data_IF_683620325714
#
_entry.id   IF_683620325714
#
_cell.length_a   1.000
_cell.length_b   1.000
_cell.length_c   1.000
_cell.angle_alpha   90.00
_cell.angle_beta   90.00
_cell.angle_gamma   90.00
#
_symmetry.space_group_name_H-M   'P 1'
#
loop_
_entity.id
_entity.type
_entity.pdbx_description
1 polymer ?
#
# COMPACT_ATOMS: atom_id res chain seq x y z
N UNK A 1 10.04 -3.14 -50.40
CA UNK A 1 8.94 -3.31 -50.16
C UNK A 1 8.83 -4.18 -48.71
N UNK A 2 9.27 -4.95 -47.60
CA UNK A 2 9.17 -5.73 -47.16
C UNK A 2 8.40 -5.09 -45.41
N UNK A 3 8.85 -3.69 -45.00
CA UNK A 3 8.45 -2.90 -44.22
C UNK A 3 7.26 -2.35 -44.37
N UNK A 4 6.77 -1.75 -44.72
CA UNK A 4 5.49 -1.91 -44.98
C UNK A 4 4.50 -2.14 -43.90
N UNK A 5 3.98 -3.34 -44.68
CA UNK A 5 2.86 -4.00 -43.46
C UNK A 5 3.06 -3.63 -42.13
N UNK A 6 4.56 -3.53 -41.63
CA UNK A 6 5.01 -3.71 -40.00
C UNK A 6 4.72 -2.25 -39.94
N UNK A 7 4.98 -0.86 -40.64
CA UNK A 7 4.82 0.32 -40.23
C UNK A 7 3.26 0.77 -40.36
N UNK A 8 2.47 0.00 -41.28
CA UNK A 8 0.79 -0.04 -41.33
C UNK A 8 0.18 -0.65 -40.11
N UNK A 9 0.54 -1.48 -39.54
CA UNK A 9 0.16 -2.32 -38.32
C UNK A 9 0.92 -1.59 -36.73
N UNK A 10 1.91 -0.84 -36.94
CA UNK A 10 2.29 -0.14 -36.09
C UNK A 10 1.21 1.58 -36.28
N UNK A 11 1.14 1.82 -36.92
CA UNK A 11 0.39 3.22 -37.36
C UNK A 11 -1.17 2.64 -37.35
N UNK A 12 -1.91 1.82 -36.95
CA UNK A 12 -2.87 1.40 -36.80
C UNK A 12 -2.93 1.41 -35.31
N UNK A 13 -1.94 0.55 -34.80
CA UNK A 13 -1.94 0.64 -33.01
C UNK A 13 -1.86 1.45 -32.47
N UNK A 14 -0.89 2.65 -33.15
CA UNK A 14 -1.05 3.77 -32.16
C UNK A 14 -2.36 4.94 -32.41
N UNK A 15 -2.72 4.45 -33.52
CA UNK A 15 -4.24 5.70 -34.01
C UNK A 15 -5.13 5.17 -32.68
N UNK A 16 -5.32 3.59 -32.42
CA UNK A 16 -6.35 2.99 -32.11
C UNK A 16 -6.11 3.38 -30.35
N UNK A 17 -4.55 3.41 -29.70
CA UNK A 17 -4.48 3.60 -28.91
C UNK A 17 -4.46 5.00 -28.11
N UNK A 18 -4.00 6.39 -29.06
CA UNK A 18 -4.81 7.55 -29.28
C UNK A 18 -6.30 7.45 -28.38
N UNK A 19 -6.98 6.91 -29.70
CA UNK A 19 -8.58 7.04 -29.29
C UNK A 19 -9.12 6.14 -27.91
N UNK A 20 -8.12 5.33 -27.06
CA UNK A 20 -8.41 4.60 -26.09
C UNK A 20 -8.18 5.57 -24.93
N UNK A 21 -6.95 6.63 -25.29
CA UNK A 21 -6.84 7.16 -24.23
C UNK A 21 -7.56 8.38 -23.92
N UNK A 22 -8.13 9.14 -25.29
CA UNK A 22 -9.38 10.17 -25.28
C UNK A 22 -10.52 9.96 -24.98
N UNK A 23 -10.84 8.18 -25.18
CA UNK A 23 -11.56 7.60 -24.49
C UNK A 23 -11.89 7.52 -22.64
N UNK A 24 -10.69 7.27 -22.48
CA UNK A 24 -10.69 7.44 -21.02
C UNK A 24 -10.44 8.76 -20.74
N UNK A 25 -9.96 9.63 -20.87
CA UNK A 25 -10.00 10.83 -20.33
C UNK A 25 -11.48 11.75 -20.70
N UNK A 26 -12.44 11.56 -21.14
CA UNK A 26 -13.18 11.94 -21.30
C UNK A 26 -14.03 11.19 -20.25
N UNK A 27 -13.83 10.16 -19.86
CA UNK A 27 -14.52 8.76 -18.88
C UNK A 27 -14.47 9.32 -17.44
N UNK A 28 -12.93 9.94 -17.58
CA UNK A 28 -12.61 10.61 -16.25
C UNK A 28 -13.09 11.84 -16.10
N UNK A 29 -13.12 12.05 -16.58
CA UNK A 29 -14.20 14.09 -16.44
C UNK A 29 -15.51 13.36 -16.55
N UNK A 30 -15.77 13.22 -16.91
CA UNK A 30 -17.42 12.99 -16.82
C UNK A 30 -17.77 11.86 -15.09
N UNK A 31 -17.03 10.89 -14.65
CA UNK A 31 -16.80 10.04 -13.68
C UNK A 31 -15.99 11.33 -12.08
N UNK A 32 -15.61 12.27 -12.21
CA UNK A 32 -15.29 12.94 -11.23
C UNK A 32 -16.84 13.82 -10.37
N UNK A 33 -16.95 12.97 -10.16
CA UNK A 33 -18.60 13.84 -8.78
C UNK A 33 -17.90 15.15 -7.94
N UNK A 34 -17.00 15.26 -8.23
CA UNK A 34 -16.37 16.87 -7.62
C UNK A 34 -16.01 16.10 -6.34
N UNK A 35 -15.65 17.45 -5.28
CA UNK A 35 -15.06 17.40 -4.43
C UNK A 35 -16.47 16.78 -3.27
N UNK A 36 -16.27 15.62 -2.49
CA UNK A 36 -17.20 15.25 -1.92
C UNK A 36 -17.40 15.40 -0.64
N UNK A 37 -16.25 16.31 -0.12
CA UNK A 37 -15.93 17.01 1.18
C UNK A 37 -17.41 18.01 1.80
N UNK A 38 -17.44 19.03 1.01
CA UNK A 38 -19.00 19.63 0.70
C UNK A 38 -20.14 19.30 1.13
N UNK A 39 -20.83 18.58 0.14
CA UNK A 39 -21.53 17.54 0.67
C UNK A 39 -22.18 16.51 1.77
N UNK A 40 -20.40 15.93 2.27
CA UNK A 40 -20.33 15.36 3.56
C UNK A 40 -20.88 16.65 5.07
N UNK A 41 -20.26 17.23 4.51
CA UNK A 41 -19.94 18.66 5.98
C UNK A 41 -21.75 18.89 6.32
N UNK A 42 -22.73 19.39 5.04
CA UNK A 42 -24.06 19.56 4.61
C UNK A 42 -24.84 18.41 5.11
N UNK A 43 -24.55 17.35 4.86
CA UNK A 43 -25.34 15.94 5.36
C UNK A 43 -24.92 15.98 6.92
N UNK A 44 -23.75 15.90 7.47
CA UNK A 44 -23.63 15.89 8.90
C UNK A 44 -24.02 17.05 9.49
N UNK A 45 -24.25 18.32 9.33
CA UNK A 45 -25.16 19.46 9.91
C UNK A 45 -26.31 19.00 9.88
N UNK A 46 -26.98 18.72 9.00
CA UNK A 46 -28.56 18.37 9.14
C UNK A 46 -28.89 17.36 9.99
N UNK A 47 -28.15 15.87 9.88
CA UNK A 47 -27.76 14.70 10.91
C UNK A 47 -28.06 15.21 12.17
N UNK A 48 -27.10 16.53 12.80
CA UNK A 48 -27.53 16.55 13.83
C UNK A 48 -28.16 17.67 14.98
N UNK A 49 -28.78 18.58 13.73
CA UNK A 49 -29.67 19.45 14.25
C UNK A 49 -31.08 18.19 14.09
N UNK A 50 -31.19 17.03 13.16
CA UNK A 50 -32.91 16.41 13.43
C UNK A 50 -32.31 14.94 14.84
N UNK A 51 -30.71 14.95 14.80
CA UNK A 51 -30.44 14.19 16.00
C UNK A 51 -31.14 15.40 17.78
N UNK A 52 -30.49 16.23 17.51
CA UNK A 52 -31.11 16.75 18.27
C UNK A 52 -32.39 17.80 18.55
N UNK A 53 -32.97 17.62 17.57
CA UNK A 53 -35.02 17.76 17.84
C UNK A 53 -34.99 16.12 18.35
N UNK A 54 -34.76 15.40 18.07
CA UNK A 54 -35.88 13.84 18.52
C UNK A 54 -34.86 13.75 19.93
N UNK A 55 -33.55 13.67 20.51
CA UNK A 55 -33.60 14.15 22.16
C UNK A 55 -34.02 15.01 22.95
N UNK A 56 -34.45 16.27 22.11
CA UNK A 56 -34.92 17.12 23.07
C UNK A 56 -37.02 16.34 23.19
N UNK A 57 -37.18 15.90 21.68
CA UNK A 57 -38.30 15.47 21.79
C UNK A 57 -38.51 14.12 23.10
N UNK A 58 -37.64 13.40 22.76
CA UNK A 58 -37.59 11.97 24.21
C UNK A 58 -37.52 12.69 25.42
N UNK A 59 -37.44 13.40 25.64
CA UNK A 59 -36.73 14.10 27.33
C UNK A 59 -38.70 14.91 27.35
N UNK A 60 -38.63 15.97 26.08
CA UNK A 60 -40.07 16.47 26.38
C UNK A 60 -41.68 15.84 26.46
N UNK A 61 -41.52 14.13 26.16
CA UNK A 61 -42.90 13.46 26.01
C UNK A 61 -42.36 11.80 26.21
N UNK A 62 -42.66 11.11 27.25
CA UNK A 62 -41.78 10.31 27.48
C UNK A 62 -42.79 9.13 26.84
N UNK A 63 -42.88 8.53 26.59
CA UNK A 63 -43.99 7.19 25.53
C UNK A 63 -42.81 5.96 25.48
N UNK A 64 -43.78 4.85 25.47
CA UNK A 64 -43.27 3.37 25.64
C UNK A 64 -42.22 3.36 24.26
N UNK A 65 -42.85 4.22 23.23
CA UNK A 65 -42.08 4.07 21.92
C UNK A 65 -41.07 4.38 21.61
N UNK A 66 -40.67 5.78 22.36
CA UNK A 66 -39.26 6.41 22.80
C UNK A 66 -38.29 5.09 23.53
N UNK A 67 -39.01 4.50 24.36
CA UNK A 67 -37.87 3.58 24.86
C UNK A 67 -37.79 2.47 23.62
N UNK A 68 -38.48 2.47 22.76
CA UNK A 68 -38.59 1.33 21.51
C UNK A 68 -37.26 1.91 20.48
N UNK A 69 -37.88 3.34 20.26
CA UNK A 69 -36.76 3.98 19.68
C UNK A 69 -35.58 3.87 20.36
N UNK A 70 -35.13 4.70 21.68
CA UNK A 70 -33.75 4.19 22.02
C UNK A 70 -33.00 2.82 21.77
N UNK A 71 -34.06 1.79 22.19
CA UNK A 71 -33.36 0.43 22.07
C UNK A 71 -33.16 0.28 20.82
N UNK A 72 -33.74 0.60 19.50
CA UNK A 72 -33.29 0.33 18.02
C UNK A 72 -32.04 1.26 17.29
N UNK A 73 -32.07 2.53 18.25
CA UNK A 73 -31.06 3.22 18.11
C UNK A 73 -29.28 2.81 18.74
N UNK A 74 -29.64 2.18 19.61
CA UNK A 74 -28.20 1.41 20.60
C UNK A 74 -27.95 0.26 19.38
N UNK A 75 -28.94 -0.25 19.14
CA UNK A 75 -28.37 -1.19 18.24
C UNK A 75 -28.22 -1.27 16.83
N UNK A 76 -28.62 0.37 16.03
CA UNK A 76 -28.35 0.63 14.67
C UNK A 76 -26.54 0.98 15.11
N UNK A 77 -26.53 1.76 16.24
CA UNK A 77 -25.11 2.07 16.83
C UNK A 77 -23.97 0.95 16.78
N UNK A 78 -24.42 -0.06 17.33
CA UNK A 78 -23.57 -1.35 17.76
C UNK A 78 -23.64 -2.23 16.44
N UNK A 79 -24.19 -2.33 16.06
CA UNK A 79 -24.22 -3.02 14.25
C UNK A 79 -23.19 -2.23 13.44
N UNK A 80 -23.38 -0.61 13.25
CA UNK A 80 -22.42 -0.07 12.79
C UNK A 80 -21.18 0.01 12.77
N UNK A 81 -20.65 0.10 14.40
CA UNK A 81 -19.54 -0.40 14.83
C UNK A 81 -18.70 -1.74 14.73
N UNK A 82 -19.82 -2.65 14.74
CA UNK A 82 -19.41 -4.01 14.98
C UNK A 82 -19.19 -4.16 12.91
N UNK A 83 -19.44 -3.68 12.16
CA UNK A 83 -19.41 -3.43 10.58
C UNK A 83 -18.60 -2.83 10.30
N UNK A 84 -17.76 -1.58 10.98
CA UNK A 84 -17.04 -0.63 10.72
C UNK A 84 -15.52 -1.67 11.66
N UNK A 85 -15.76 -2.19 12.49
CA UNK A 85 -14.60 -3.36 12.60
C UNK A 85 -13.88 -4.72 12.40
N UNK A 86 -15.79 -5.03 12.00
CA UNK A 86 -14.85 -6.34 10.66
C UNK A 86 -14.62 -5.63 9.21
N UNK A 87 -14.90 -4.50 8.51
CA UNK A 87 -14.31 -3.88 7.32
C UNK A 87 -13.15 -3.20 7.87
N UNK A 88 -12.43 -3.09 9.40
CA UNK A 88 -11.60 -2.35 9.09
C UNK A 88 -10.25 -3.70 9.52
N UNK A 89 -10.86 -4.70 10.24
CA UNK A 89 -10.70 -6.49 10.40
C UNK A 89 -9.73 -6.55 8.80
N UNK A 90 -10.91 -6.95 7.33
CA UNK A 90 -10.88 -7.28 6.60
C UNK A 90 -9.97 -6.25 5.89
N UNK A 91 -10.00 -5.16 5.81
CA UNK A 91 -8.61 -3.66 5.28
C UNK A 91 -7.05 -4.48 5.89
N UNK A 92 -7.18 -4.60 7.17
CA UNK A 92 -5.70 -5.72 7.81
C UNK A 92 -5.22 -6.45 7.20
N UNK A 93 -6.63 -7.52 7.04
CA UNK A 93 -6.24 -8.58 6.36
C UNK A 93 -5.88 -8.58 4.96
N UNK A 94 -6.85 -7.61 4.01
CA UNK A 94 -6.03 -7.36 2.89
C UNK A 94 -4.52 -6.98 2.39
N UNK A 95 -4.30 -6.13 3.54
CA UNK A 95 -3.47 -5.41 3.60
C UNK A 95 -2.31 -6.41 4.03
N UNK A 96 -2.54 -7.11 4.79
CA UNK A 96 -1.38 -8.51 5.34
C UNK A 96 -1.29 -9.40 4.79
N UNK A 97 -1.90 -9.88 4.29
CA UNK A 97 -1.90 -10.95 3.28
C UNK A 97 -1.72 -10.93 1.80
N UNK A 98 -1.25 -10.03 0.79
CA UNK A 98 -1.09 -9.64 0.00
C UNK A 98 0.34 -9.32 0.24
N UNK A 99 0.89 -8.26 0.87
CA UNK A 99 2.47 -7.62 0.89
C UNK A 99 3.15 -8.06 2.35
N UNK A 100 2.13 -7.83 3.25
CA UNK A 100 3.45 -8.05 4.46
C UNK A 100 3.35 -9.41 4.91
N UNK A 101 2.94 -10.88 4.36
CA UNK A 101 3.11 -12.12 4.57
C UNK A 101 4.17 -12.09 3.63
N UNK A 102 4.75 -11.76 2.18
CA UNK A 102 5.84 -11.80 1.19
C UNK A 102 6.91 -10.79 2.05
N UNK A 103 6.69 -9.48 2.68
CA UNK A 103 7.40 -8.81 2.96
C UNK A 103 8.01 -9.65 4.58
N UNK A 104 7.55 -9.91 4.36
CA UNK A 104 7.63 -10.72 6.50
C UNK A 104 8.80 -12.01 6.30
N UNK A 105 8.97 -12.78 4.84
CA UNK A 105 8.94 -14.04 4.16
C UNK A 105 10.32 -13.73 3.72
N UNK A 106 10.43 -12.44 2.95
CA UNK A 106 11.47 -11.90 2.29
C UNK A 106 12.62 -11.46 3.81
N UNK A 107 12.17 -11.09 4.78
CA UNK A 107 13.13 -10.80 5.83
C UNK A 107 13.60 -11.98 6.48
N UNK A 108 12.64 -13.28 6.75
CA UNK A 108 13.13 -14.26 6.98
C UNK A 108 14.43 -14.91 5.92
N UNK A 109 14.01 -14.60 4.82
CA UNK A 109 15.52 -15.15 3.85
C UNK A 109 16.37 -14.76 3.88
N UNK A 110 16.33 -13.26 3.98
CA UNK A 110 17.52 -12.56 3.95
C UNK A 110 18.15 -13.19 4.62
N UNK A 111 17.69 -12.57 6.21
CA UNK A 111 18.54 -13.15 7.46
C UNK A 111 18.50 -14.71 7.90
N UNK A 112 18.49 -15.63 7.12
CA UNK A 112 18.71 -17.06 7.54
C UNK A 112 20.25 -16.89 6.19
N UNK A 113 20.53 -15.99 5.07
CA UNK A 113 21.46 -16.36 4.51
C UNK A 113 22.58 -15.27 4.61
N UNK A 114 22.64 -14.80 6.02
CA UNK A 114 23.39 -14.01 6.88
C UNK A 114 24.60 -14.59 6.85
N UNK A 115 24.55 -15.57 8.02
CA UNK A 115 25.40 -16.46 8.43
C UNK A 115 26.20 -17.55 7.33
N UNK A 116 25.69 -17.36 6.51
CA UNK A 116 26.62 -18.47 5.33
C UNK A 116 27.26 -17.35 4.44
N UNK A 117 26.64 -15.68 4.38
CA UNK A 117 27.36 -14.89 3.57
C UNK A 117 28.85 -14.42 4.43
N UNK A 118 28.33 -14.30 6.17
CA UNK A 118 30.05 -13.94 6.72
C UNK A 118 31.06 -14.89 6.51
N UNK A 119 30.43 -16.41 6.82
CA UNK A 119 31.51 -17.44 6.65
C UNK A 119 32.49 -17.45 5.25
N UNK A 120 31.52 -17.20 4.12
CA UNK A 120 32.20 -16.97 2.98
C UNK A 120 33.14 -16.09 2.61
N UNK A 121 32.77 -14.92 2.85
CA UNK A 121 33.29 -13.49 2.44
C UNK A 121 34.19 -13.39 3.98
N UNK A 122 34.80 -14.35 4.94
CA UNK A 122 35.90 -14.41 5.99
C UNK A 122 35.64 -13.08 6.95
N UNK A 123 34.56 -12.99 7.35
CA UNK A 123 33.80 -11.59 8.31
C UNK A 123 33.29 -12.33 9.16
N UNK A 124 33.63 -11.50 10.57
CA UNK A 124 33.19 -12.24 11.76
C UNK A 124 31.86 -12.64 11.88
N UNK A 125 31.13 -13.60 12.18
CA UNK A 125 30.47 -14.25 12.32
C UNK A 125 29.23 -13.35 13.50
N UNK A 126 28.11 -12.64 13.44
CA UNK A 126 27.30 -12.10 13.81
C UNK A 126 27.17 -10.65 14.17
N UNK A 127 28.55 -10.06 13.13
CA UNK A 127 28.23 -8.45 13.36
C UNK A 127 27.91 -7.71 11.68
N UNK A 128 27.27 -8.91 11.32
CA UNK A 128 26.30 -8.08 9.75
C UNK A 128 24.89 -8.32 10.17
N UNK A 129 24.42 -6.87 10.06
CA UNK A 129 22.60 -6.86 10.06
C UNK A 129 22.19 -6.41 9.27
N UNK A 130 21.07 -6.89 8.94
CA UNK A 130 19.94 -6.76 7.37
C UNK A 130 19.10 -5.79 8.17
N UNK A 131 19.33 -3.81 7.49
CA UNK A 131 18.23 -3.09 7.86
C UNK A 131 16.87 -2.88 7.98
N UNK A 132 16.21 -4.00 7.10
CA UNK A 132 14.95 -3.90 6.71
C UNK A 132 14.59 -3.29 5.20
N UNK A 133 15.54 -2.49 4.57
CA UNK A 133 15.61 -1.92 3.64
C UNK A 133 15.82 -2.47 2.16
N UNK A 134 15.11 -2.46 1.16
CA UNK A 134 15.83 -3.21 -0.02
C UNK A 134 15.35 -2.17 -0.99
N UNK A 135 15.99 -2.30 -2.15
CA UNK A 135 16.01 -1.50 -3.37
C UNK A 135 16.14 -2.54 -4.50
N UNK A 136 15.11 -1.85 -5.76
CA UNK A 136 14.72 -2.56 -6.82
C UNK A 136 13.73 -3.43 -7.12
N UNK A 137 13.70 -4.59 -7.80
CA UNK A 137 12.71 -6.07 -8.10
C UNK A 137 13.50 -6.49 -8.81
N UNK A 138 12.83 -8.15 -8.45
CA UNK A 138 12.76 -8.94 -9.19
C UNK A 138 14.96 -9.58 -8.84
N UNK A 139 15.25 -9.64 -10.37
CA UNK A 139 17.00 -9.71 -9.98
C UNK A 139 17.61 -9.22 -10.09
N UNK A 140 17.21 -8.06 -9.69
CA UNK A 140 18.05 -6.61 -9.49
C UNK A 140 17.85 -5.99 -7.86
N UNK A 141 17.01 -6.85 -6.81
CA UNK A 141 16.58 -6.76 -5.68
C UNK A 141 17.49 -6.66 -4.98
N UNK A 142 18.16 -5.65 -4.27
CA UNK A 142 18.97 -5.81 -3.27
C UNK A 142 18.69 -5.44 -1.99
N UNK A 143 19.65 -5.80 -1.03
CA UNK A 143 19.33 -5.46 0.59
C UNK A 143 20.34 -4.70 0.94
N UNK A 144 20.01 -3.87 2.00
CA UNK A 144 20.76 -2.91 2.25
C UNK A 144 21.39 -3.82 3.63
N UNK A 145 22.78 -3.82 3.96
CA UNK A 145 23.40 -4.65 5.12
C UNK A 145 24.25 -3.71 5.81
N UNK A 146 24.27 -3.72 7.25
CA UNK A 146 25.26 -3.03 8.05
C UNK A 146 25.90 -3.90 8.82
N UNK A 147 27.21 -3.29 9.27
CA UNK A 147 27.76 -4.66 9.91
C UNK A 147 28.19 -3.45 11.82
N UNK A 148 29.40 -3.66 12.40
CA UNK A 148 29.78 -2.99 13.45
C UNK A 148 30.04 -1.40 13.09
N UNK A 149 30.53 -1.41 11.56
CA UNK A 149 30.52 0.11 11.02
C UNK A 149 29.21 0.58 10.54
N UNK A 150 28.56 1.18 11.52
CA UNK A 150 26.98 1.73 11.12
C UNK A 150 27.26 2.85 10.10
N UNK A 151 28.23 3.51 9.40
CA UNK A 151 28.21 4.54 8.85
C UNK A 151 28.93 3.99 7.60
N UNK A 152 29.30 3.02 7.58
CA UNK A 152 29.14 2.56 6.01
C UNK A 152 28.49 0.84 5.66
N UNK A 153 26.95 1.41 5.10
CA UNK A 153 26.51 0.75 5.14
C UNK A 153 26.66 0.04 3.55
N UNK A 154 26.39 -1.08 2.97
CA UNK A 154 26.54 -1.74 1.52
C UNK A 154 25.44 -2.58 1.38
N UNK A 155 25.27 -3.17 0.01
CA UNK A 155 24.45 -3.61 -0.70
C UNK A 155 24.64 -5.06 -0.95
N UNK A 156 23.28 -5.79 -0.65
CA UNK A 156 24.16 -7.30 -1.37
C UNK A 156 22.45 -7.98 -1.89
N UNK A 157 22.50 -8.93 -2.97
CA UNK A 157 21.57 -9.64 -3.48
C UNK A 157 21.58 -10.63 -3.77
N UNK A 158 20.44 -11.67 -3.71
CA UNK A 158 20.64 -12.75 -3.51
C UNK A 158 20.78 -13.65 -5.31
N UNK A 159 21.56 -13.83 -5.38
CA UNK A 159 22.04 -14.75 -6.57
C UNK A 159 22.17 -16.12 -6.51
N UNK A 160 21.64 -17.48 -6.71
CA UNK A 160 21.57 -18.48 -7.15
C UNK A 160 21.92 -18.59 -5.71
N UNK A 161 20.61 -18.47 -4.66
CA UNK A 161 20.56 -18.85 -3.44
C UNK A 161 21.74 -17.81 -2.02
N UNK A 162 22.28 -17.42 -2.79
CA UNK A 162 23.43 -16.83 -1.29
C UNK A 162 23.39 -15.14 -1.89
N UNK A 163 23.99 -14.60 -0.46
CA UNK A 163 23.99 -13.30 -0.62
C UNK A 163 25.53 -13.11 -1.63
N UNK A 164 25.30 -12.00 -2.12
CA UNK A 164 26.56 -11.17 -3.01
C UNK A 164 26.61 -10.08 -2.92
N UNK A 165 27.61 -9.73 -2.80
CA UNK A 165 27.98 -7.96 -2.94
C UNK A 165 27.39 -7.21 -4.47
N UNK A 166 26.97 -6.19 -4.51
CA UNK A 166 26.52 -5.65 -5.26
C UNK A 166 27.06 -4.14 -5.06
N UNK A 167 27.62 -3.58 -6.48
CA UNK A 167 28.32 -2.48 -6.58
C UNK A 167 26.92 -1.84 -6.89
N UNK A 168 26.38 -0.96 -6.41
CA UNK A 168 24.96 0.19 -6.75
C UNK A 168 25.47 1.11 -7.52
N UNK A 169 25.68 0.99 -8.76
CA UNK A 169 26.09 1.99 -9.52
C UNK A 169 25.65 3.42 -9.51
N UNK A 170 24.26 3.48 -8.92
CA UNK A 170 23.38 4.85 -8.73
C UNK A 170 23.17 5.05 -7.25
N UNK A 171 23.96 5.58 -6.30
CA UNK A 171 23.12 6.23 -4.67
C UNK A 171 21.68 5.52 -4.34
N UNK A 172 21.13 5.92 -3.30
CA UNK A 172 20.22 5.84 -3.62
C UNK A 172 19.03 7.45 -3.64
N UNK A 173 18.69 7.75 -4.58
CA UNK A 173 18.33 9.17 -4.33
C UNK A 173 18.71 10.12 -5.56
N UNK A 174 19.77 9.22 -6.07
CA UNK A 174 20.09 10.03 -7.36
C UNK A 174 19.41 9.64 -8.51
N UNK A 175 19.48 10.84 -9.77
CA UNK A 175 18.96 9.99 -11.08
C UNK A 175 19.36 8.69 -11.68
N UNK A 176 18.49 8.02 -11.82
CA UNK A 176 18.60 6.61 -12.20
C UNK A 176 18.75 5.72 -11.13
N UNK A 177 18.35 6.08 -9.90
CA UNK A 177 18.70 5.05 -8.65
C UNK A 177 17.47 4.04 -8.47
N UNK A 178 17.59 3.15 -8.52
CA UNK A 178 16.22 1.90 -8.00
C UNK A 178 15.88 2.68 -6.72
N UNK A 179 14.71 2.65 -6.71
CA UNK A 179 13.38 2.90 -6.23
C UNK A 179 13.71 2.17 -4.54
N UNK A 180 13.87 3.04 -3.53
CA UNK A 180 14.16 2.09 -1.89
C UNK A 180 12.92 1.73 -1.16
N UNK A 181 12.39 0.83 -0.70
CA UNK A 181 10.91 0.77 -0.21
C UNK A 181 12.03 -0.05 1.62
N UNK A 182 11.05 0.11 2.52
CA UNK A 182 10.83 -0.37 3.95
C UNK A 182 10.51 -1.52 3.89
N UNK A 183 11.30 -2.94 4.28
CA UNK A 183 10.30 -4.15 4.67
C UNK A 183 9.65 -3.76 5.91
N UNK A 184 8.94 -4.12 6.40
CA UNK A 184 7.94 -4.14 7.27
C UNK A 184 7.07 -5.73 7.49
#
# INVERSE_FOLDING_TARGET
LALQPAVDQLKTTVDRYASLLESRSASQVAANLGAAKPVREKMNDEYDEMTTVAFAFSIAAPAAELTTFITKLNKLIDDTNTAYNQSRAQMKVTKGTTSGGKKSEEIRKVESLIAAYEQDAHVTPGVMKFTGLAAGTGSERAYKMVTDDVDNPFWVRIADGKLVDVEFKIQPGEPGGLTVEKLK
#
